data_IF_868947465044
#
_entry.id   IF_868947465044
#
_cell.length_a   1.000
_cell.length_b   1.000
_cell.length_c   1.000
_cell.angle_alpha   90.00
_cell.angle_beta   90.00
_cell.angle_gamma   90.00
#
_symmetry.space_group_name_H-M   'P 1'
#
loop_
_entity.id
_entity.type
_entity.pdbx_description
1 polymer ?
#
# COMPACT_ATOMS: atom_id res chain seq x y z
N UNK A 1 7.62 -0.55 3.82
CA UNK A 1 8.26 -2.14 4.05
C UNK A 1 8.17 -2.25 2.15
N UNK A 2 9.30 -2.67 2.42
CA UNK A 2 9.17 -3.93 0.88
C UNK A 2 8.90 -5.01 0.94
N UNK A 3 8.03 -5.96 0.12
CA UNK A 3 7.62 -6.92 0.24
C UNK A 3 8.27 -7.65 -0.84
N UNK A 4 9.25 -9.30 0.20
CA UNK A 4 10.01 -10.30 -0.70
C UNK A 4 9.30 -10.71 -2.03
N UNK A 5 9.79 -10.53 -3.28
CA UNK A 5 9.56 -11.06 -4.49
C UNK A 5 9.19 -12.62 -4.51
N UNK A 6 9.50 -13.37 -3.54
CA UNK A 6 9.21 -14.86 -3.61
C UNK A 6 8.27 -15.13 -2.68
N UNK A 7 7.69 -14.56 -1.61
CA UNK A 7 6.35 -14.59 -1.04
C UNK A 7 5.38 -13.73 -1.56
N UNK A 8 5.59 -12.91 -2.13
CA UNK A 8 4.62 -12.03 -2.99
C UNK A 8 4.07 -13.68 -4.57
N UNK A 9 5.11 -13.98 -5.16
CA UNK A 9 4.85 -15.08 -6.24
C UNK A 9 4.40 -16.33 -5.40
N UNK A 10 4.80 -16.55 -4.02
CA UNK A 10 4.28 -17.77 -3.24
C UNK A 10 2.31 -17.15 -3.63
N UNK A 11 2.27 -16.16 -3.00
CA UNK A 11 0.55 -15.59 -2.62
C UNK A 11 -0.53 -15.72 -3.84
N UNK A 12 0.14 -15.24 -4.82
CA UNK A 12 0.09 -15.67 -5.92
C UNK A 12 -0.03 -16.25 -6.89
N UNK A 13 0.21 -18.15 -5.79
CA UNK A 13 0.44 -19.18 -6.76
C UNK A 13 1.11 -19.34 -8.02
N UNK A 14 2.11 -18.87 -7.75
CA UNK A 14 3.23 -18.40 -8.87
C UNK A 14 2.95 -17.90 -10.49
N UNK A 15 1.75 -16.80 -10.16
CA UNK A 15 1.09 -15.91 -11.26
C UNK A 15 1.88 -15.17 -11.26
N UNK A 16 2.63 -14.99 -12.16
CA UNK A 16 3.78 -13.57 -12.17
C UNK A 16 3.14 -12.36 -12.30
N UNK A 17 2.53 -12.31 -13.34
CA UNK A 17 1.23 -11.49 -13.59
C UNK A 17 0.57 -10.52 -12.71
N UNK A 18 0.30 -11.67 -11.23
CA UNK A 18 -0.67 -11.05 -10.37
C UNK A 18 0.90 -10.91 -9.96
N UNK A 19 1.72 -11.39 -9.09
CA UNK A 19 2.35 -10.98 -8.63
C UNK A 19 3.41 -9.43 -9.33
N UNK A 20 4.13 -9.33 -10.44
CA UNK A 20 4.19 -7.76 -10.90
C UNK A 20 2.85 -6.60 -10.98
N UNK A 21 1.63 -7.08 -11.06
CA UNK A 21 0.89 -5.76 -10.23
C UNK A 21 0.71 -5.05 -8.91
N UNK A 22 1.04 -6.69 -8.14
CA UNK A 22 1.21 -6.49 -6.22
C UNK A 22 2.34 -5.73 -6.53
N UNK A 23 3.63 -5.81 -6.52
CA UNK A 23 5.00 -4.99 -6.47
C UNK A 23 4.79 -3.97 -7.42
N UNK A 24 4.14 -3.63 -8.73
CA UNK A 24 3.49 -2.00 -9.05
C UNK A 24 2.92 -1.24 -8.28
N UNK A 25 1.83 -1.26 -7.82
CA UNK A 25 0.93 -0.78 -6.62
C UNK A 25 1.84 -0.65 -5.94
N UNK A 26 2.32 -1.24 -4.94
CA UNK A 26 3.05 -1.24 -3.32
C UNK A 26 3.94 0.22 -3.85
N UNK A 27 4.94 -0.26 -4.83
CA UNK A 27 6.01 0.83 -5.23
C UNK A 27 5.47 2.07 -5.68
N UNK A 28 4.40 1.94 -6.49
CA UNK A 28 3.07 3.61 -6.67
C UNK A 28 2.64 3.94 -5.71
N UNK A 29 2.19 3.30 -4.23
CA UNK A 29 1.64 3.14 -3.00
C UNK A 29 2.99 4.22 -2.42
N UNK A 30 3.88 3.44 -1.93
CA UNK A 30 5.00 4.00 -1.25
C UNK A 30 5.29 5.18 -1.42
N UNK A 31 5.57 5.61 -2.83
CA UNK A 31 5.93 6.59 -3.49
C UNK A 31 5.14 7.87 -3.41
N UNK A 32 3.74 7.94 -3.40
CA UNK A 32 2.49 8.57 -3.14
C UNK A 32 2.68 8.87 -1.98
N UNK A 33 2.73 8.25 -0.78
CA UNK A 33 2.92 8.44 0.79
C UNK A 33 4.42 9.46 0.77
N UNK A 34 5.59 9.26 0.33
CA UNK A 34 6.13 9.59 0.32
C UNK A 34 6.49 11.19 -0.16
N UNK A 35 5.63 11.32 -0.92
CA UNK A 35 5.56 12.52 -1.72
C UNK A 35 4.64 13.74 -1.27
N UNK A 36 3.67 12.97 -0.05
CA UNK A 36 2.84 13.81 0.47
C UNK A 36 3.77 14.22 2.09
N UNK A 37 4.22 13.02 2.11
CA UNK A 37 4.94 13.35 3.42
C UNK A 37 6.10 14.39 3.50
N UNK A 38 6.69 14.09 2.57
CA UNK A 38 7.95 15.37 2.12
C UNK A 38 9.29 15.03 3.44
N UNK A 39 9.37 13.89 4.19
CA UNK A 39 9.89 13.79 5.17
C UNK A 39 11.49 12.84 5.01
N UNK A 40 11.60 13.19 3.33
CA UNK A 40 12.79 12.25 2.36
C UNK A 40 12.96 13.23 1.79
N UNK A 41 14.07 13.21 0.97
CA UNK A 41 14.47 13.23 -0.22
C UNK A 41 14.01 12.56 -1.26
N UNK A 42 13.29 12.58 -2.82
CA UNK A 42 13.25 11.86 -3.91
C UNK A 42 13.63 12.14 -4.93
N UNK A 43 14.72 10.79 -5.86
CA UNK A 43 15.30 10.94 -7.22
C UNK A 43 14.38 11.07 -8.09
N UNK A 44 14.49 12.34 -9.01
CA UNK A 44 13.36 12.53 -10.23
C UNK A 44 13.55 11.56 -11.10
N UNK A 45 14.24 10.47 -10.95
CA UNK A 45 14.53 9.28 -12.25
C UNK A 45 13.13 8.59 -11.23
N UNK A 46 13.23 8.29 -9.92
CA UNK A 46 12.00 7.11 -9.23
C UNK A 46 10.96 7.98 -9.43
N UNK A 47 10.83 9.30 -9.25
CA UNK A 47 8.86 10.27 -9.72
C UNK A 47 8.73 9.86 -11.04
N UNK A 48 9.75 10.18 -12.28
CA UNK A 48 9.48 10.05 -13.42
C UNK A 48 9.07 8.34 -13.80
N UNK A 49 10.03 7.12 -13.21
CA UNK A 49 9.30 6.15 -13.52
C UNK A 49 8.02 5.42 -12.60
N UNK A 50 7.98 6.24 -11.58
CA UNK A 50 6.46 5.53 -10.78
C UNK A 50 5.20 6.24 -11.42
N UNK A 51 5.35 7.38 -11.99
CA UNK A 51 4.25 8.22 -12.98
C UNK A 51 4.23 7.16 -14.58
N UNK A 52 5.38 6.59 -14.51
CA UNK A 52 5.40 5.60 -15.99
C UNK A 52 4.46 4.36 -15.71
N UNK A 53 4.93 3.83 -14.75
CA UNK A 53 4.42 2.89 -14.32
C UNK A 53 2.79 2.80 -13.94
N UNK A 54 2.17 3.55 -13.31
CA UNK A 54 0.99 4.23 -13.04
C UNK A 54 0.05 3.89 -13.73
N UNK A 55 0.68 5.19 -14.99
CA UNK A 55 -0.23 5.56 -16.69
C UNK A 55 -0.10 4.93 -17.39
N UNK A 56 0.69 3.56 -17.17
CA UNK A 56 1.63 3.20 -18.74
C UNK A 56 1.29 1.61 -18.49
N UNK A 57 2.18 1.37 -17.62
CA UNK A 57 2.29 -0.66 -16.84
C UNK A 57 1.33 -1.41 -16.26
N UNK A 58 0.93 -0.25 -15.15
CA UNK A 58 -0.09 -0.93 -14.34
C UNK A 58 -1.76 -1.03 -15.27
N UNK A 59 -1.89 -0.37 -16.19
CA UNK A 59 -3.40 -0.60 -16.80
C UNK A 59 -3.07 -1.67 -17.94
N UNK A 60 -1.84 -1.87 -18.48
CA UNK A 60 -1.49 -2.89 -19.27
C UNK A 60 -0.74 -4.29 -18.83
N UNK A 61 -0.65 -4.32 -17.34
CA UNK A 61 -0.96 -5.52 -16.44
C UNK A 61 -2.02 -6.37 -16.96
N UNK A 62 -1.42 -7.95 -17.29
CA UNK A 62 -2.44 -8.96 -17.66
C UNK A 62 -3.57 -9.31 -16.97
N UNK A 63 -3.00 -9.44 -15.62
CA UNK A 63 -3.68 -9.86 -14.17
C UNK A 63 -4.80 -8.77 -14.04
N UNK A 64 -4.38 -7.71 -13.88
CA UNK A 64 -4.90 -6.15 -13.36
C UNK A 64 -6.46 -6.58 -14.31
N UNK A 65 -6.01 -6.50 -16.03
CA UNK A 65 -6.51 -6.06 -17.10
C UNK A 65 -7.77 -6.93 -17.11
N UNK A 66 -7.60 -8.21 -16.79
CA UNK A 66 -8.63 -9.09 -17.00
C UNK A 66 -10.03 -9.07 -15.15
N UNK A 67 -8.82 -8.64 -14.59
CA UNK A 67 -9.88 -8.53 -13.15
C UNK A 67 -10.26 -6.64 -12.57
N UNK A 68 -10.25 -6.02 -13.83
CA UNK A 68 -9.68 -4.68 -13.48
C UNK A 68 -11.34 -3.90 -12.97
N UNK A 69 -12.70 -4.65 -12.83
CA UNK A 69 -13.95 -3.69 -12.55
C UNK A 69 -13.57 -4.23 -11.10
N UNK A 70 -13.19 -5.17 -10.35
CA UNK A 70 -12.70 -6.05 -8.69
C UNK A 70 -11.84 -5.37 -8.17
N UNK A 71 -10.30 -4.98 -8.89
CA UNK A 71 -9.44 -4.49 -8.08
C UNK A 71 -8.97 -3.10 -8.29
N UNK A 72 -9.94 -2.79 -9.24
CA UNK A 72 -9.90 -0.96 -9.51
C UNK A 72 -10.68 -0.21 -8.12
N UNK A 73 -11.68 -1.33 -8.05
CA UNK A 73 -13.01 -0.96 -6.80
C UNK A 73 -12.33 -0.88 -6.11
N UNK A 74 -11.09 -2.36 -5.37
CA UNK A 74 -10.42 -2.23 -4.20
C UNK A 74 -9.54 -1.02 -4.16
N UNK A 75 -9.35 -1.10 -4.84
CA UNK A 75 -7.94 0.36 -5.38
C UNK A 75 -8.53 1.41 -5.29
N UNK A 76 -9.74 1.95 -5.68
CA UNK A 76 -10.42 2.76 -4.92
C UNK A 76 -10.63 3.18 -3.75
N UNK A 77 -11.09 1.95 -2.66
CA UNK A 77 -11.31 2.25 -1.56
C UNK A 77 -10.11 2.23 -0.43
N UNK A 78 -9.09 1.54 -1.04
CA UNK A 78 -7.82 1.71 -0.42
C UNK A 78 -7.56 3.56 -0.70
N UNK A 79 -7.37 3.77 -1.35
CA UNK A 79 -7.01 5.39 -1.70
C UNK A 79 -7.34 6.10 -0.95
N UNK A 80 -9.12 6.08 -0.86
CA UNK A 80 -10.41 6.96 -0.10
C UNK A 80 -9.83 6.78 1.65
N UNK A 81 -9.48 5.36 1.73
CA UNK A 81 -8.94 5.30 3.46
C UNK A 81 -8.07 5.92 3.79
N UNK A 82 -6.73 5.89 2.47
CA UNK A 82 -5.21 6.49 2.76
C UNK A 82 -5.49 7.79 3.15
N UNK A 83 -6.71 8.64 2.30
CA UNK A 83 -6.24 9.75 2.18
C UNK A 83 -7.19 9.95 3.81
N UNK A 84 -9.09 9.12 3.83
CA UNK A 84 -9.03 9.17 5.23
C UNK A 84 -8.40 9.59 6.67
N UNK A 85 -7.25 8.05 6.65
CA UNK A 85 -6.34 8.12 7.97
C UNK A 85 -4.87 9.35 7.87
N UNK A 86 -4.33 9.90 6.47
CA UNK A 86 -4.04 11.01 6.42
C UNK A 86 -4.48 12.30 6.95
N UNK A 87 -6.22 12.38 6.87
CA UNK A 87 -6.77 13.78 7.42
C UNK A 87 -7.11 13.32 8.94
N UNK A 88 -7.44 12.60 9.45
CA UNK A 88 -7.04 12.08 10.90
C UNK A 88 -5.99 11.93 11.42
N UNK A 89 -4.60 11.78 11.44
CA UNK A 89 -3.30 11.57 11.74
C UNK A 89 -2.96 13.05 11.92
N UNK A 90 -3.61 14.25 10.82
CA UNK A 90 -3.36 15.30 10.88
C UNK A 90 -4.64 16.19 12.36
N UNK A 91 -5.20 15.67 12.71
CA UNK A 91 -6.22 16.14 13.73
C UNK A 91 -5.36 15.00 15.41
N UNK A 92 -5.36 14.45 15.10
CA UNK A 92 -4.26 14.31 16.71
C UNK A 92 -4.63 13.38 17.62
N UNK A 93 -6.15 13.25 17.46
CA UNK A 93 -7.43 12.90 18.49
C UNK A 93 -6.80 11.08 19.07
N UNK A 94 -6.13 10.67 20.03
CA UNK A 94 -6.40 9.25 20.27
C UNK A 94 -7.13 8.47 19.40
N UNK A 95 -8.37 8.52 19.03
CA UNK A 95 -9.56 7.90 18.44
C UNK A 95 -9.25 7.80 16.86
N UNK A 96 -8.69 9.11 16.62
CA UNK A 96 -8.25 9.04 15.11
C UNK A 96 -7.27 8.60 14.75
N UNK A 97 -6.69 8.81 15.53
CA UNK A 97 -5.02 7.83 15.45
C UNK A 97 -5.17 6.46 15.54
N UNK A 98 -5.76 5.73 16.57
CA UNK A 98 -6.05 4.17 16.10
C UNK A 98 -6.72 3.95 14.72
N UNK A 99 -7.78 4.72 14.67
CA UNK A 99 -8.62 4.76 13.42
C UNK A 99 -8.02 4.49 12.03
N UNK A 100 -6.93 5.39 12.21
CA UNK A 100 -5.87 5.67 10.75
C UNK A 100 -4.83 4.71 11.01
N UNK A 101 -4.27 4.42 12.14
CA UNK A 101 -3.27 3.03 11.87
C UNK A 101 -3.92 1.72 11.50
N UNK A 102 -5.45 1.29 11.44
CA UNK A 102 -6.40 0.53 10.43
C UNK A 102 -6.56 1.00 8.98
N UNK A 103 -6.77 2.22 9.07
CA UNK A 103 -6.92 2.35 7.69
C UNK A 103 -5.95 2.59 6.57
N UNK A 104 -5.25 3.28 7.19
CA UNK A 104 -3.54 3.43 6.53
C UNK A 104 -3.20 2.08 5.32
N UNK A 105 -3.43 0.96 6.49
CA UNK A 105 -2.95 -0.63 5.88
C UNK A 105 -3.88 -1.11 4.67
N UNK A 106 -5.48 0.07 4.47
CA UNK A 106 -6.49 -0.63 3.41
C UNK A 106 -5.33 -1.25 1.94
N UNK A 107 -4.44 -1.01 1.03
CA UNK A 107 -3.78 -0.88 -0.04
C UNK A 107 -3.24 -2.80 0.24
N UNK A 108 -3.13 -3.04 1.39
CA UNK A 108 -2.72 -4.64 1.38
C UNK A 108 -3.98 -5.37 1.47
N UNK A 109 -5.18 -5.17 0.83
CA UNK A 109 -6.17 -5.83 0.47
C UNK A 109 -6.36 -6.43 -0.73
N UNK A 110 -5.54 -5.48 -1.58
CA UNK A 110 -5.53 -5.55 -3.05
C UNK A 110 -4.74 -7.46 -3.30
N UNK A 111 -3.54 -7.35 -2.18
CA UNK A 111 -2.93 -8.45 -1.62
C UNK A 111 -3.95 -10.14 -2.15
N UNK A 112 -4.74 -9.47 -0.78
CA UNK A 112 -6.04 -10.42 -0.08
C UNK A 112 -6.75 -10.84 -1.78
N UNK A 113 -7.23 -9.94 -2.15
CA UNK A 113 -8.13 -10.18 -3.04
C UNK A 113 -7.78 -10.52 -4.37
N UNK A 114 -6.39 -10.48 -4.69
CA UNK A 114 -5.48 -11.01 -6.15
C UNK A 114 -5.41 -12.61 -5.66
N UNK A 115 -5.01 -13.05 -4.23
CA UNK A 115 -4.94 -14.18 -3.94
C UNK A 115 -6.71 -15.26 -3.58
N UNK A 116 -7.60 -13.97 -3.23
CA UNK A 116 -8.96 -14.69 -3.93
C UNK A 116 -9.56 -14.87 -5.04
N UNK A 117 -8.91 -13.81 -6.12
CA UNK A 117 -8.90 -14.38 -7.68
C UNK A 117 -7.92 -15.37 -7.73
N UNK A 118 -6.88 -15.81 -7.62
CA UNK A 118 -5.98 -16.91 -8.03
C UNK A 118 -6.19 -17.93 -7.29
N UNK A 119 -6.43 -18.28 -6.04
CA UNK A 119 -6.61 -18.83 -5.30
C UNK A 119 -8.13 -19.71 -4.22
N UNK A 120 -9.10 -18.94 -3.97
CA UNK A 120 -10.26 -18.85 -3.72
C UNK A 120 -10.27 -18.41 -2.15
N UNK A 121 -11.39 -18.68 -1.78
CA UNK A 121 -11.48 -18.36 -0.60
C UNK A 121 -10.65 -18.53 0.51
N UNK A 122 -10.62 -19.61 0.46
CA UNK A 122 -9.76 -20.36 1.61
C UNK A 122 -8.14 -20.03 1.85
N UNK A 123 -7.88 -19.91 0.48
CA UNK A 123 -6.44 -18.95 0.16
C UNK A 123 -6.50 -18.03 0.52
N UNK A 124 -7.00 -16.83 0.03
CA UNK A 124 -7.22 -15.63 0.29
C UNK A 124 -7.31 -15.03 1.65
N UNK A 125 -7.80 -16.39 2.95
CA UNK A 125 -8.01 -16.03 4.29
C UNK A 125 -6.56 -15.97 4.86
N UNK A 126 -5.77 -17.48 3.85
CA UNK A 126 -4.34 -17.67 4.65
C UNK A 126 -3.62 -16.36 4.62
N UNK A 127 -3.34 -16.10 3.03
CA UNK A 127 -3.12 -15.10 3.05
C UNK A 127 -3.10 -13.32 3.37
N UNK A 128 -4.15 -12.95 3.71
CA UNK A 128 -4.63 -12.09 4.41
C UNK A 128 -4.14 -12.20 5.90
N UNK A 129 -4.20 -13.16 6.52
CA UNK A 129 -3.91 -13.30 7.61
C UNK A 129 -1.94 -13.26 8.04
N UNK A 130 -1.55 -13.62 7.15
CA UNK A 130 -0.11 -13.35 6.62
C UNK A 130 0.33 -11.87 6.45
N UNK A 131 -0.30 -11.46 5.75
CA UNK A 131 -0.69 -10.28 4.87
C UNK A 131 -0.28 -9.40 6.38
N UNK A 132 -1.55 -9.56 6.55
CA UNK A 132 -1.98 -8.43 7.90
C UNK A 132 -0.81 -8.58 8.84
N UNK A 133 -0.43 -9.92 9.26
CA UNK A 133 1.21 -9.83 10.87
C UNK A 133 2.23 -9.11 9.90
N UNK A 134 1.94 -9.22 8.64
CA UNK A 134 4.01 -8.83 7.91
C UNK A 134 3.81 -6.89 7.70
N UNK A 135 2.57 -6.28 7.76
CA UNK A 135 2.24 -5.13 7.47
C UNK A 135 2.02 -4.33 8.90
N UNK A 136 1.69 -5.07 9.76
CA UNK A 136 1.34 -4.53 11.88
C UNK A 136 2.33 -5.09 12.41
N UNK A 137 3.71 -5.90 11.81
CA UNK A 137 4.94 -5.83 12.39
C UNK A 137 5.35 -5.02 13.49
N UNK A 138 5.15 -3.37 12.74
CA UNK A 138 6.00 -2.51 14.00
C UNK A 138 5.00 -2.36 15.17
N UNK A 139 3.32 -2.79 15.39
CA UNK A 139 2.27 -2.65 16.02
C UNK A 139 2.15 -1.30 16.34
N UNK A 140 0.69 -0.53 17.06
CA UNK A 140 0.51 0.83 16.53
C UNK A 140 1.38 1.68 17.94
N UNK A 141 2.35 0.93 18.73
CA UNK A 141 3.22 1.81 19.44
C UNK A 141 4.41 2.36 18.76
N UNK A 142 5.00 1.19 17.76
CA UNK A 142 5.85 1.57 16.28
C UNK A 142 5.55 2.55 15.35
N UNK A 143 4.34 2.68 15.24
CA UNK A 143 3.57 3.82 14.32
C UNK A 143 3.33 4.91 14.70
N UNK A 144 2.74 5.19 16.28
CA UNK A 144 2.74 6.73 16.94
C UNK A 144 4.48 7.25 16.65
N UNK A 145 5.66 6.15 17.02
CA UNK A 145 6.81 7.14 16.94
C UNK A 145 7.22 7.26 15.59
N UNK A 146 6.64 6.51 14.76
CA UNK A 146 7.25 6.78 13.28
C UNK A 146 6.63 7.94 12.79
N UNK A 147 4.84 8.10 12.91
CA UNK A 147 4.64 9.62 12.66
C UNK A 147 4.73 10.77 13.39
N UNK A 148 5.40 10.69 14.42
CA UNK A 148 6.11 11.87 15.45
C UNK A 148 7.72 12.07 14.73
N UNK A 149 8.46 11.27 14.00
CA UNK A 149 9.65 11.73 13.58
C UNK A 149 9.41 12.03 11.88
N UNK A 150 8.23 11.50 11.36
CA UNK A 150 7.68 11.73 9.77
C UNK A 150 7.10 13.30 9.97
N UNK A 151 6.33 13.77 11.29
CA UNK A 151 6.01 15.18 11.69
C UNK A 151 7.27 16.20 11.73
N UNK A 152 8.07 15.93 12.50
CA UNK A 152 9.50 16.82 12.46
C UNK A 152 9.96 16.71 11.50
N UNK A 153 10.26 15.75 10.68
CA UNK A 153 10.91 16.20 9.12
C UNK A 153 10.31 17.24 8.37
N UNK A 154 9.40 16.47 8.16
CA UNK A 154 8.20 17.27 7.35
C UNK A 154 8.49 18.93 7.52
N UNK A 155 8.02 19.18 9.16
CA UNK A 155 8.75 20.61 9.44
C UNK A 155 10.15 21.13 9.91
N UNK A 156 10.95 20.09 9.47
CA UNK A 156 12.34 20.78 9.40
C UNK A 156 12.24 21.02 7.63
N UNK A 157 11.89 20.40 7.15
CA UNK A 157 11.88 20.51 5.60
C UNK A 157 10.76 22.04 4.67
N UNK A 158 10.19 22.39 5.89
CA UNK A 158 9.41 23.32 5.47
C UNK A 158 10.20 24.60 5.85
N UNK A 159 10.84 24.86 6.75
CA UNK A 159 12.07 26.12 6.75
C UNK A 159 12.94 26.44 6.06
#
# INVERSE_FOLDING_TARGET
MYLDGKQVLYWMKGNASAADFISMVMEISHLWDDLIDKDKPLEDEVVNQCFFDALIRLPRNEFYRKNFDHLNSVMMNSISNWLIANDMERGGGELELNIAFILRSSYVDLITQSALLIGGQAWASQVGKDVRKLTHHEKYKGYLRALDEEKKARQAAAR
#
